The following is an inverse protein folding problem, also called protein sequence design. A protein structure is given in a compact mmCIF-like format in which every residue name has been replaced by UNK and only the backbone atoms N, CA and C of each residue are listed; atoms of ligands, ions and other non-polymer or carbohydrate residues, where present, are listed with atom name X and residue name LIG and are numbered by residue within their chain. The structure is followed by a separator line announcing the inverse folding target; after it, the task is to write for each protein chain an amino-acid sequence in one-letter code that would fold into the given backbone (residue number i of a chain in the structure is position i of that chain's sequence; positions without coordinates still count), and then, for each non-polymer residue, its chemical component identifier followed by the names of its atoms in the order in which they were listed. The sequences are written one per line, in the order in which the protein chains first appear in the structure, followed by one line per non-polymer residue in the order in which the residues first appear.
data_IF_478889242679
#
_entry.id   IF_478889242679
#
_cell.length_a   1.000
_cell.length_b   1.000
_cell.length_c   1.000
_cell.angle_alpha   90.00
_cell.angle_beta   90.00
_cell.angle_gamma   90.00
#
_symmetry.space_group_name_H-M   'P 1'
#
loop_
_entity.id
_entity.type
_entity.pdbx_description
1 polymer ?
#
# COMPACT_ATOMS: atom_id res chain seq x y z
N UNK A 1 10.21 -5.16 12.06
CA UNK A 1 10.91 -5.76 10.59
C UNK A 1 10.30 -6.40 9.57
N UNK A 2 10.54 -6.69 8.35
CA UNK A 2 9.64 -6.99 7.24
C UNK A 2 8.53 -6.47 6.85
N UNK A 3 8.48 -5.06 7.10
CA UNK A 3 7.14 -4.31 6.53
C UNK A 3 7.28 -3.40 5.47
N UNK A 4 6.35 -3.74 4.45
CA UNK A 4 6.77 -3.26 3.07
C UNK A 4 5.46 -2.37 2.87
N UNK A 5 5.50 -1.43 1.59
CA UNK A 5 4.01 -0.61 1.41
C UNK A 5 4.12 -0.69 -0.26
N UNK A 6 2.76 -1.40 -0.70
CA UNK A 6 2.16 -0.90 -1.92
C UNK A 6 1.57 0.62 -1.94
N UNK A 7 1.98 0.88 -3.22
CA UNK A 7 1.32 2.16 -3.37
C UNK A 7 0.58 1.29 -4.52
N UNK A 8 -0.99 1.42 -4.26
CA UNK A 8 -2.00 1.44 -5.24
C UNK A 8 -3.13 2.25 -5.65
N UNK A 9 -2.86 3.08 -7.33
CA UNK A 9 -4.20 3.97 -7.39
C UNK A 9 -5.12 2.94 -7.78
N UNK A 10 -6.43 4.08 -6.96
CA UNK A 10 -7.53 3.01 -7.31
C UNK A 10 -8.63 4.58 -7.47
N UNK A 11 -8.75 4.45 -8.78
CA UNK A 11 -9.68 5.76 -9.37
C UNK A 11 -8.84 7.09 -9.52
N UNK A 12 -9.41 8.18 -8.75
CA UNK A 12 -8.24 9.17 -8.55
C UNK A 12 -8.03 9.02 -7.51
N UNK A 13 -7.56 8.56 -6.40
CA UNK A 13 -6.47 8.50 -5.43
C UNK A 13 -6.19 7.04 -5.00
N UNK A 14 -4.81 7.49 -4.73
CA UNK A 14 -3.27 6.67 -4.18
C UNK A 14 -3.86 6.09 -3.16
N UNK A 15 -3.46 4.67 -2.56
CA UNK A 15 -3.65 4.20 -1.28
C UNK A 15 -2.25 3.59 -1.27
N UNK A 16 -1.71 3.78 0.42
CA UNK A 16 -0.63 3.13 0.66
C UNK A 16 -1.27 1.29 1.48
N UNK A 17 -1.06 0.44 0.80
CA UNK A 17 -0.85 -0.66 1.69
C UNK A 17 0.09 -1.07 2.18
N UNK A 18 0.42 -1.20 3.45
CA UNK A 18 1.18 -2.25 4.50
C UNK A 18 0.82 -3.20 4.32
N UNK A 19 2.13 -4.16 3.77
CA UNK A 19 1.98 -5.68 3.85
C UNK A 19 3.64 -6.06 4.83
N UNK A 20 2.72 -7.52 5.47
CA UNK A 20 4.37 -8.59 5.46
C UNK A 20 4.41 -9.32 4.55
N UNK A 21 5.29 -9.99 3.71
CA UNK A 21 6.09 -10.85 3.10
C UNK A 21 6.36 -12.37 3.72
N UNK A 22 5.64 -13.27 3.35
CA UNK A 22 5.71 -14.53 3.60
C UNK A 22 6.85 -15.46 2.09
N UNK A 23 7.28 -16.20 2.76
CA UNK A 23 7.90 -17.38 1.08
C UNK A 23 6.49 -17.34 0.45
N UNK A 24 5.43 -17.96 0.76
CA UNK A 24 4.11 -18.03 -0.06
C UNK A 24 2.71 -17.15 -0.30
N UNK A 25 2.81 -15.85 0.70
CA UNK A 25 2.14 -15.05 0.31
C UNK A 25 2.40 -13.90 1.19
N UNK A 26 1.50 -12.69 0.71
CA UNK A 26 1.54 -11.61 1.50
C UNK A 26 0.64 -11.14 2.20
N UNK A 27 0.61 -11.11 3.36
CA UNK A 27 -0.85 -10.45 4.09
C UNK A 27 -0.82 -8.87 4.14
N UNK A 28 -1.83 -8.56 3.76
CA UNK A 28 -1.66 -7.02 3.67
C UNK A 28 -2.43 -6.52 4.76
N UNK A 29 -2.34 -5.68 5.53
CA UNK A 29 -2.83 -4.93 6.07
C UNK A 29 -3.73 -3.89 5.60
N UNK A 30 -4.32 -3.01 6.80
CA UNK A 30 -5.64 -2.19 6.31
C UNK A 30 -5.06 -1.16 5.29
N UNK A 31 -5.64 -0.68 4.07
CA UNK A 31 -5.61 0.54 2.91
C UNK A 31 -5.32 2.00 3.98
N UNK A 32 -4.42 2.52 3.66
CA UNK A 32 -4.31 4.10 4.06
C UNK A 32 -4.65 4.78 3.11
N UNK A 33 -5.97 5.84 2.71
CA UNK A 33 -5.66 6.70 1.61
C UNK A 33 -4.52 7.78 2.10
N UNK A 34 -3.40 8.26 0.48
CA UNK A 34 -2.61 9.33 0.72
C UNK A 34 -2.94 10.46 -0.23
N UNK A 35 -3.19 11.57 0.50
CA UNK A 35 -3.75 12.70 0.05
C UNK A 35 -2.62 12.78 -0.69
N UNK A 36 -1.14 12.93 -0.26
CA UNK A 36 0.38 13.47 -0.92
C UNK A 36 0.70 12.29 -2.29
N UNK A 37 0.55 10.95 -1.29
CA UNK A 37 0.61 10.29 -2.69
C UNK A 37 -0.29 10.70 -4.04
N UNK A 38 -1.62 10.91 -4.02
CA UNK A 38 -2.45 10.97 -4.87
C UNK A 38 -1.63 12.37 -5.90
N UNK A 39 -0.95 13.41 -5.35
CA UNK A 39 -0.53 14.40 -5.75
C UNK A 39 0.56 13.98 -6.43
N UNK A 40 1.59 12.76 -6.37
CA UNK A 40 2.65 12.74 -6.61
C UNK A 40 2.68 11.51 -7.99
N UNK A 41 1.54 10.66 -7.97
CA UNK A 41 0.93 9.27 -8.79
C UNK A 41 -0.33 9.51 -9.35
#
# INVERSE_FOLDING_TARGET
PNQHVLIVKIESYVYLVPFVEDETYKFLKTIIPSRKATRYY
#
